data_IF_250751659871
#
_entry.id   IF_250751659871
#
_cell.length_a   1.000
_cell.length_b   1.000
_cell.length_c   1.000
_cell.angle_alpha   90.00
_cell.angle_beta   90.00
_cell.angle_gamma   90.00
#
_symmetry.space_group_name_H-M   'P 1'
#
loop_
_entity.id
_entity.type
_entity.pdbx_description
1 polymer ?
#
# COMPACT_ATOMS: atom_id res chain seq x y z
N UNK A 1 1.34 -1.44 -15.75
CA UNK A 1 1.00 -0.02 -16.17
C UNK A 1 1.66 1.56 -16.04
N UNK A 2 1.77 1.11 -14.02
CA UNK A 2 2.13 2.68 -14.32
C UNK A 2 3.38 3.52 -14.89
N UNK A 3 4.19 2.89 -15.36
CA UNK A 3 5.14 3.06 -16.19
C UNK A 3 4.33 3.83 -17.72
N UNK A 4 3.09 3.83 -17.83
CA UNK A 4 2.41 4.37 -18.75
C UNK A 4 1.66 5.58 -18.69
N UNK A 5 1.51 5.78 -17.35
CA UNK A 5 1.01 7.32 -16.74
C UNK A 5 1.82 8.01 -16.05
N UNK A 6 3.59 7.47 -16.01
CA UNK A 6 4.75 8.65 -15.66
C UNK A 6 4.48 9.78 -15.82
N UNK A 7 3.74 9.97 -16.80
CA UNK A 7 3.75 11.70 -17.43
C UNK A 7 2.44 12.44 -16.91
N UNK A 8 1.64 11.98 -15.91
CA UNK A 8 0.21 12.59 -15.04
C UNK A 8 0.49 12.80 -14.06
N UNK A 9 1.71 12.75 -13.37
CA UNK A 9 1.84 12.89 -11.97
C UNK A 9 2.84 14.11 -11.50
N UNK A 10 1.90 15.21 -11.42
CA UNK A 10 2.66 16.35 -10.52
C UNK A 10 1.40 17.33 -9.74
N UNK A 11 2.05 16.63 -8.55
CA UNK A 11 1.02 17.30 -7.26
C UNK A 11 1.14 18.48 -6.77
N UNK A 12 1.36 19.21 -7.79
CA UNK A 12 0.84 20.59 -6.73
C UNK A 12 0.01 20.86 -7.20
N UNK A 13 -1.40 21.11 -5.90
CA UNK A 13 -2.40 21.67 -5.83
C UNK A 13 -3.19 20.35 -5.29
N UNK A 14 -3.84 20.53 -3.88
CA UNK A 14 -4.18 21.62 -3.35
C UNK A 14 -5.14 20.52 -1.84
N UNK A 15 -4.50 22.09 -0.39
CA UNK A 15 -5.21 21.72 0.29
C UNK A 15 -6.21 22.32 0.28
N UNK A 16 -7.66 21.17 0.55
CA UNK A 16 -8.81 21.44 0.43
C UNK A 16 -9.92 20.45 1.55
N UNK A 17 -9.23 20.56 2.67
CA UNK A 17 -10.20 20.11 3.88
C UNK A 17 -11.80 19.88 3.77
N UNK A 18 -12.17 19.35 4.10
CA UNK A 18 -13.75 19.13 3.69
C UNK A 18 -13.88 18.80 5.85
N UNK A 19 -14.38 19.35 6.65
CA UNK A 19 -14.99 19.86 7.65
C UNK A 19 -16.22 19.27 7.75
N UNK A 20 -16.89 17.91 8.59
CA UNK A 20 -17.93 17.59 8.92
C UNK A 20 -17.65 17.38 10.57
N UNK A 21 -18.43 18.29 11.24
CA UNK A 21 -18.38 17.58 12.99
C UNK A 21 -18.86 16.97 13.29
N UNK A 22 -19.20 15.57 13.74
CA UNK A 22 -19.81 14.98 15.11
C UNK A 22 -18.84 14.19 15.33
N UNK A 23 -18.40 14.15 16.67
CA UNK A 23 -18.25 12.95 17.81
C UNK A 23 -16.79 12.25 17.67
N UNK A 24 -15.91 12.16 18.71
CA UNK A 24 -14.69 11.30 18.53
C UNK A 24 -14.37 9.66 17.97
N UNK A 25 -14.14 9.78 17.08
CA UNK A 25 -13.87 8.49 16.36
C UNK A 25 -12.37 9.12 15.58
N UNK A 26 -11.44 8.84 14.88
CA UNK A 26 -10.13 9.15 14.39
C UNK A 26 -10.33 10.07 12.92
N UNK A 27 -11.19 11.06 12.75
CA UNK A 27 -11.21 11.21 12.00
C UNK A 27 -10.68 12.73 11.22
N UNK A 28 -9.76 12.96 11.13
CA UNK A 28 -9.04 14.69 10.96
C UNK A 28 -8.28 14.27 9.37
N UNK A 29 -7.75 12.48 9.47
CA UNK A 29 -6.92 12.01 8.43
C UNK A 29 -7.27 10.28 8.55
N UNK A 30 -7.63 10.57 6.83
CA UNK A 30 -7.76 8.60 6.29
C UNK A 30 -5.47 8.22 6.90
N UNK A 31 -6.16 7.46 7.46
CA UNK A 31 -4.61 6.39 7.98
C UNK A 31 -4.69 5.52 6.51
N UNK A 32 -4.77 5.27 5.99
CA UNK A 32 -4.93 4.60 4.49
C UNK A 32 -4.80 5.40 3.10
N UNK A 33 -5.13 7.12 3.18
CA UNK A 33 -4.77 7.75 2.52
C UNK A 33 -3.69 8.70 2.56
N UNK A 34 -3.07 8.65 3.99
CA UNK A 34 -1.75 9.22 4.21
C UNK A 34 -0.77 8.21 4.11
N UNK A 35 -1.02 7.07 4.66
CA UNK A 35 -0.36 6.02 4.04
C UNK A 35 -0.03 5.79 2.92
N UNK A 36 -0.55 5.67 1.48
CA UNK A 36 -0.40 5.71 0.16
C UNK A 36 -0.44 7.00 -0.38
N UNK A 37 -0.56 7.93 0.18
CA UNK A 37 0.20 9.11 0.05
C UNK A 37 1.85 9.03 -0.08
N UNK A 38 2.39 8.73 1.40
CA UNK A 38 3.80 8.84 2.49
C UNK A 38 4.36 7.68 0.96
N UNK A 39 4.11 6.50 0.84
CA UNK A 39 5.02 5.84 0.38
C UNK A 39 4.51 6.05 -1.26
N UNK A 40 3.83 6.62 -2.06
CA UNK A 40 4.23 6.78 -3.56
C UNK A 40 5.01 7.97 -3.56
N UNK A 41 4.95 8.74 -2.70
CA UNK A 41 5.95 10.12 -2.81
C UNK A 41 7.15 9.64 -2.74
N UNK A 42 7.38 8.69 -1.82
CA UNK A 42 9.00 8.23 -1.02
C UNK A 42 9.20 7.46 -2.33
N UNK A 43 8.30 6.19 -2.93
CA UNK A 43 8.88 5.27 -4.19
C UNK A 43 9.22 6.72 -5.78
N UNK A 44 8.63 7.91 -5.54
CA UNK A 44 8.87 8.68 -6.56
C UNK A 44 10.14 9.60 -6.36
N UNK A 45 10.72 9.49 -5.36
CA UNK A 45 12.28 10.15 -4.78
C UNK A 45 11.68 11.49 -3.71
N UNK A 46 10.85 11.95 -3.71
CA UNK A 46 10.11 13.44 -2.88
C UNK A 46 10.65 12.59 -1.32
N UNK A 47 10.67 13.64 -0.50
CA UNK A 47 11.31 13.96 0.59
C UNK A 47 10.18 13.82 1.65
N UNK A 48 9.83 13.01 2.16
CA UNK A 48 8.29 13.20 3.21
C UNK A 48 8.85 12.82 4.22
N UNK A 49 8.86 13.25 5.11
CA UNK A 49 9.39 13.13 6.57
C UNK A 49 8.09 12.23 7.52
N UNK A 50 9.02 11.36 8.48
CA UNK A 50 7.94 10.36 9.19
C UNK A 50 6.89 11.08 10.09
N UNK A 51 6.88 12.16 10.38
CA UNK A 51 6.17 13.43 11.47
C UNK A 51 4.92 13.29 10.63
N UNK A 52 4.78 13.06 9.60
CA UNK A 52 3.29 13.24 8.78
C UNK A 52 2.55 11.98 9.85
N UNK A 53 3.02 11.18 10.13
CA UNK A 53 2.48 9.81 11.08
C UNK A 53 2.15 10.34 12.62
N UNK A 54 2.68 11.68 13.47
CA UNK A 54 2.30 12.37 14.53
C UNK A 54 0.94 12.26 14.76
N UNK A 55 -0.33 12.62 13.83
CA UNK A 55 -1.33 12.96 13.64
C UNK A 55 -2.41 11.69 14.59
N UNK A 56 -1.58 10.42 14.57
CA UNK A 56 -2.10 9.12 14.78
C UNK A 56 -1.78 8.31 16.29
N UNK A 57 -0.71 9.40 16.94
CA UNK A 57 -0.06 9.31 17.98
C UNK A 57 -1.02 9.25 19.44
N UNK A 58 -1.02 8.85 19.75
CA UNK A 58 -1.88 9.38 21.18
C UNK A 58 -0.97 10.48 22.73
N UNK A 59 -1.53 10.63 23.24
CA UNK A 59 -1.04 11.69 24.24
C UNK A 59 0.01 10.69 25.15
N UNK A 60 0.30 9.66 24.84
CA UNK A 60 1.27 8.79 25.90
C UNK A 60 2.29 8.36 24.68
N UNK A 61 2.54 8.84 23.51
CA UNK A 61 3.14 8.81 22.47
C UNK A 61 3.51 7.20 21.79
N UNK A 62 2.20 7.08 21.53
CA UNK A 62 2.02 5.49 21.22
C UNK A 62 1.18 5.63 19.92
N UNK A 63 0.78 4.67 18.98
CA UNK A 63 -0.29 5.01 17.45
C UNK A 63 -1.43 4.43 18.51
N UNK A 64 -2.28 5.50 18.22
CA UNK A 64 -3.59 5.18 18.43
C UNK A 64 -4.46 3.47 18.37
N UNK A 65 -4.50 3.10 19.18
CA UNK A 65 -5.20 1.54 19.29
C UNK A 65 -6.73 1.76 18.38
N UNK A 66 -7.34 2.46 18.47
CA UNK A 66 -8.67 2.74 17.29
C UNK A 66 -8.19 3.12 16.24
N UNK A 67 -7.27 2.75 15.55
CA UNK A 67 -6.67 2.72 13.88
C UNK A 67 -6.88 1.10 13.55
N UNK A 68 -7.04 0.43 15.17
CA UNK A 68 -6.60 -1.34 14.37
C UNK A 68 -8.01 -1.87 13.48
N UNK A 69 -9.26 -0.72 13.73
CA UNK A 69 -10.46 -0.81 12.90
C UNK A 69 -10.54 -0.79 11.55
N UNK A 70 -9.46 -0.07 11.02
CA UNK A 70 -9.41 0.30 9.68
C UNK A 70 -8.26 -1.13 9.10
N UNK A 71 -8.23 -1.99 8.70
CA UNK A 71 -7.80 -2.94 8.47
C UNK A 71 -6.74 -2.87 7.08
N UNK A 72 -7.35 -2.03 5.90
CA UNK A 72 -6.92 -1.41 4.46
C UNK A 72 -5.91 -0.32 5.28
N UNK A 73 -6.37 0.52 5.85
CA UNK A 73 -5.59 1.41 6.69
C UNK A 73 -3.97 1.14 7.48
N UNK A 74 -3.69 -0.16 8.00
CA UNK A 74 -3.23 -1.17 8.85
C UNK A 74 -2.11 -1.52 7.56
N UNK A 75 -2.75 -1.92 6.51
CA UNK A 75 -2.14 -2.76 5.77
C UNK A 75 -1.11 -1.88 4.93
N UNK A 76 -1.71 -0.06 4.68
CA UNK A 76 -0.96 0.25 4.14
C UNK A 76 0.14 1.05 5.07
N UNK A 77 -0.48 1.39 5.95
CA UNK A 77 0.55 1.91 7.00
C UNK A 77 1.94 0.71 7.12
N UNK A 78 1.74 -0.56 7.29
CA UNK A 78 3.00 -1.63 7.06
C UNK A 78 4.09 -1.20 5.69
N UNK A 79 3.24 -1.22 4.84
CA UNK A 79 3.58 -0.89 3.44
C UNK A 79 4.34 0.25 3.36
N UNK A 80 4.18 1.24 4.27
CA UNK A 80 4.73 2.25 4.28
C UNK A 80 5.66 2.27 4.73
N UNK A 81 5.79 1.64 6.16
CA UNK A 81 7.02 1.75 7.05
C UNK A 81 8.48 1.08 6.07
N UNK A 82 8.32 0.35 5.18
CA UNK A 82 9.54 -0.26 4.56
C UNK A 82 9.83 0.52 3.87
N UNK A 83 9.44 2.15 3.41
CA UNK A 83 9.94 3.35 3.14
C UNK A 83 10.75 4.02 3.91
N UNK A 84 10.95 3.59 5.50
CA UNK A 84 11.96 4.03 6.75
C UNK A 84 13.62 4.37 5.83
N UNK A 85 13.73 4.95 6.56
CA UNK A 85 15.39 5.71 6.18
C UNK A 85 15.90 5.94 7.53
N UNK A 86 17.48 5.43 7.74
CA UNK A 86 17.96 5.61 8.98
C UNK A 86 17.46 6.43 9.72
N UNK A 87 17.78 6.10 11.44
CA UNK A 87 16.70 7.05 12.25
C UNK A 87 15.47 7.55 12.69
N UNK A 88 14.76 6.73 11.70
CA UNK A 88 13.29 7.03 11.55
C UNK A 88 12.42 6.24 12.37
N UNK A 89 12.84 6.45 13.94
CA UNK A 89 11.86 5.56 14.65
C UNK A 89 10.76 5.37 14.32
N UNK A 90 9.55 6.36 14.28
CA UNK A 90 7.87 6.76 14.13
C UNK A 90 7.74 5.30 13.14
N UNK A 91 8.34 4.91 12.00
CA UNK A 91 8.14 3.86 10.83
C UNK A 91 8.99 2.90 11.35
N UNK A 92 9.69 2.23 12.34
CA UNK A 92 9.84 1.50 13.01
C UNK A 92 8.65 1.02 13.79
N UNK A 93 8.06 1.99 14.42
CA UNK A 93 7.10 1.61 15.56
C UNK A 93 5.61 1.46 14.57
N UNK A 94 5.57 2.04 13.58
CA UNK A 94 4.56 2.18 12.60
C UNK A 94 4.55 0.47 12.39
N UNK A 95 5.33 -0.26 11.96
CA UNK A 95 5.70 -1.44 11.11
C UNK A 95 5.24 -2.53 12.12
N UNK A 96 6.03 -1.92 13.69
CA UNK A 96 5.83 -3.37 14.57
C UNK A 96 3.84 -3.15 15.34
N UNK A 97 3.87 -2.01 15.66
CA UNK A 97 2.21 -1.77 15.35
C UNK A 97 1.50 -2.55 14.56
N UNK A 98 1.46 -2.13 13.45
CA UNK A 98 0.88 -2.59 12.20
C UNK A 98 0.76 -4.19 11.78
N UNK A 99 1.92 -5.14 12.17
CA UNK A 99 2.58 -6.21 11.78
C UNK A 99 1.98 -7.11 13.32
N UNK A 100 1.68 -6.65 14.38
CA UNK A 100 0.89 -7.08 15.48
C UNK A 100 -0.48 -7.15 15.41
N UNK A 101 -1.50 -5.99 14.81
CA UNK A 101 -2.87 -6.23 14.87
C UNK A 101 -3.05 -6.69 12.84
N UNK A 102 -2.45 -6.90 11.97
CA UNK A 102 -2.61 -7.86 10.45
C UNK A 102 -2.42 -9.37 11.18
N UNK A 103 -1.77 -9.22 11.88
CA UNK A 103 -1.62 -11.07 12.88
C UNK A 103 -2.75 -10.93 13.28
N UNK A 104 -3.26 -10.88 14.13
CA UNK A 104 -4.26 -10.74 14.87
C UNK A 104 -5.61 -10.68 14.22
N UNK A 105 -5.78 -9.94 13.19
CA UNK A 105 -6.52 -9.93 12.61
C UNK A 105 -7.07 -10.94 11.59
N UNK A 106 -5.99 -11.74 10.65
CA UNK A 106 -5.89 -12.97 10.04
C UNK A 106 -5.92 -14.51 10.82
N UNK A 107 -6.18 -13.96 12.09
CA UNK A 107 -6.66 -15.51 13.29
C UNK A 107 -8.17 -15.20 13.28
N UNK A 108 -8.05 -14.07 13.41
CA UNK A 108 -9.88 -13.55 13.85
C UNK A 108 -10.69 -13.95 12.77
N UNK A 109 -10.63 -13.32 11.40
CA UNK A 109 -11.27 -12.68 10.14
C UNK A 109 -11.56 -13.36 9.38
N UNK A 110 -12.61 -13.66 8.63
CA UNK A 110 -13.76 -14.25 7.67
C UNK A 110 -13.41 -13.66 6.20
N UNK A 111 -12.69 -12.69 6.12
CA UNK A 111 -13.24 -12.08 4.76
C UNK A 111 -11.77 -12.92 4.38
N UNK A 112 -11.87 -13.54 3.92
CA UNK A 112 -10.88 -14.48 2.57
C UNK A 112 -9.81 -13.33 1.88
N UNK A 113 -10.73 -12.71 0.88
CA UNK A 113 -9.78 -11.45 0.51
C UNK A 113 -8.92 -10.40 0.86
N UNK A 114 -9.36 -10.00 2.41
CA UNK A 114 -8.68 -9.08 2.71
C UNK A 114 -6.99 -10.09 3.83
N UNK A 115 -7.76 -11.58 4.09
CA UNK A 115 -6.49 -12.23 4.76
C UNK A 115 -5.81 -12.65 3.78
N UNK A 116 -5.97 -13.01 2.49
CA UNK A 116 -5.11 -12.84 1.43
C UNK A 116 -3.62 -11.68 0.81
N UNK A 117 -4.60 -10.89 1.16
CA UNK A 117 -3.53 -9.32 1.10
C UNK A 117 -2.58 -9.25 2.25
N UNK A 118 -3.39 -9.34 3.67
CA UNK A 118 -2.66 -9.02 4.40
C UNK A 118 -1.29 -10.50 4.63
N UNK A 119 -1.69 -11.48 4.34
CA UNK A 119 -0.71 -12.95 4.55
C UNK A 119 0.45 -12.90 3.53
N UNK A 120 0.05 -11.68 2.45
CA UNK A 120 0.77 -11.90 1.39
C UNK A 120 1.50 -10.48 1.77
N UNK A 121 1.49 -9.47 2.40
CA UNK A 121 2.19 -8.44 3.05
C UNK A 121 2.74 -8.83 4.05
N UNK A 122 2.79 -9.69 4.87
CA UNK A 122 3.40 -9.99 5.74
C UNK A 122 4.67 -11.26 5.37
N UNK A 123 3.82 -11.91 4.17
CA UNK A 123 5.00 -12.85 3.58
C UNK A 123 6.36 -12.11 2.99
N UNK A 124 6.51 -10.91 2.34
CA UNK A 124 6.99 -9.40 1.64
C UNK A 124 6.69 -8.51 1.65
N UNK A 125 6.86 -7.83 2.05
CA UNK A 125 6.28 -6.04 1.95
C UNK A 125 6.46 -5.92 0.40
N UNK A 126 5.80 -5.26 -0.25
CA UNK A 126 5.62 -4.42 -1.53
C UNK A 126 6.87 -3.79 -2.31
N UNK A 127 7.43 -3.46 -1.10
CA UNK A 127 9.12 -2.33 -1.25
C UNK A 127 10.18 -3.39 -1.93
N UNK A 128 10.39 -4.47 -0.98
CA UNK A 128 11.06 -5.39 -1.30
C UNK A 128 10.75 -6.38 -2.52
N UNK A 129 9.65 -6.51 -3.32
CA UNK A 129 8.80 -7.67 -4.36
C UNK A 129 9.43 -6.78 -5.80
N UNK A 130 10.17 -8.01 -6.23
CA UNK A 130 9.86 -7.83 -7.56
C UNK A 130 8.62 -7.18 -8.78
N UNK A 131 8.94 -6.51 -9.36
CA UNK A 131 7.80 -5.32 -9.97
C UNK A 131 6.59 -6.42 -10.57
N UNK A 132 7.79 -7.41 -11.15
CA UNK A 132 7.09 -8.14 -12.52
C UNK A 132 6.02 -9.57 -11.40
N UNK A 133 6.65 -10.00 -10.17
CA UNK A 133 5.95 -10.71 -9.51
C UNK A 133 4.67 -10.12 -8.48
N UNK A 134 5.08 -8.73 -8.56
CA UNK A 134 4.02 -7.88 -7.63
C UNK A 134 3.13 -8.17 -8.55
N UNK A 135 3.51 -7.64 -10.02
CA UNK A 135 1.86 -7.40 -11.47
C UNK A 135 1.23 -8.13 -11.27
N UNK A 136 1.76 -10.06 -11.44
CA UNK A 136 1.34 -11.23 -11.76
C UNK A 136 -0.01 -11.06 -10.73
N UNK A 137 1.00 -11.80 -9.10
CA UNK A 137 0.04 -11.30 -7.92
C UNK A 137 -0.97 -10.53 -7.85
N UNK A 138 -1.03 -9.45 -7.63
CA UNK A 138 -2.38 -8.57 -7.86
C UNK A 138 -3.01 -8.16 -8.96
N UNK A 139 -3.05 -8.81 -10.06
CA UNK A 139 -3.65 -9.34 -11.79
C UNK A 139 -4.68 -10.37 -10.54
N UNK A 140 -4.09 -11.58 -10.02
CA UNK A 140 -4.64 -12.59 -9.82
C UNK A 140 -5.88 -12.49 -8.29
N UNK A 141 -5.18 -11.55 -7.56
CA UNK A 141 -5.94 -11.10 -6.63
C UNK A 141 -7.41 -9.74 -6.74
N UNK A 142 -7.07 -9.13 -7.44
CA UNK A 142 -7.63 -8.18 -8.07
C UNK A 142 -8.74 -9.01 -8.68
N UNK A 143 -8.65 -10.21 -9.68
CA UNK A 143 -10.16 -10.31 -9.56
C UNK A 143 -10.92 -11.15 -9.34
N UNK A 144 -10.29 -11.40 -7.70
CA UNK A 144 -11.56 -11.78 -6.65
C UNK A 144 -11.78 -10.86 -5.83
N UNK A 145 -11.49 -9.87 -6.12
CA UNK A 145 -12.34 -8.35 -5.19
C UNK A 145 -13.97 -8.36 -5.62
N UNK A 146 -15.13 -7.86 -5.26
CA UNK A 146 -16.25 -7.46 -5.19
C UNK A 146 -16.44 -6.51 -6.07
N UNK A 147 -15.51 -4.91 -6.01
CA UNK A 147 -15.61 -4.21 -6.70
C UNK A 147 -14.89 -3.94 -7.95
N UNK A 148 -13.87 -5.19 -8.49
CA UNK A 148 -13.18 -4.94 -9.31
C UNK A 148 -13.72 -4.33 -10.49
N UNK A 149 -12.86 -3.70 -11.45
CA UNK A 149 -13.38 -2.93 -12.49
C UNK A 149 -12.67 -3.45 -13.72
N UNK A 150 -13.44 -3.97 -14.55
CA UNK A 150 -13.45 -5.13 -15.79
C UNK A 150 -12.08 -4.67 -16.50
N UNK A 151 -12.58 -3.36 -16.85
CA UNK A 151 -11.53 -2.77 -17.79
C UNK A 151 -10.68 -2.38 -17.43
N UNK A 152 -10.12 -2.44 -16.24
CA UNK A 152 -8.67 -2.38 -15.11
C UNK A 152 -8.27 -3.45 -15.29
N UNK A 153 -8.59 -4.65 -15.11
CA UNK A 153 -7.92 -5.57 -15.14
C UNK A 153 -8.24 -6.68 -16.64
N UNK A 154 -8.61 -6.11 -17.46
CA UNK A 154 -8.81 -6.52 -19.04
C UNK A 154 -7.56 -5.65 -19.15
N UNK A 155 -6.80 -4.63 -19.22
CA UNK A 155 -6.11 -3.85 -19.20
C UNK A 155 -4.24 -4.11 -18.89
N UNK A 156 -4.80 -4.53 -17.11
CA UNK A 156 -3.53 -5.16 -16.57
C UNK A 156 -3.01 -6.14 -17.26
N UNK A 157 -4.03 -7.14 -17.86
CA UNK A 157 -3.54 -8.53 -17.92
C UNK A 157 -3.11 -8.46 -19.58
N UNK A 158 -3.73 -7.62 -20.62
CA UNK A 158 -2.51 -7.26 -21.52
C UNK A 158 -1.65 -6.31 -21.78
N UNK A 159 -1.45 -6.10 -20.56
CA UNK A 159 0.10 -5.01 -20.73
C UNK A 159 1.40 -6.38 -19.92
N UNK A 160 0.44 -7.23 -19.05
CA UNK A 160 0.88 -7.98 -18.55
C UNK A 160 2.13 -9.04 -19.66
N UNK A 161 0.70 -9.60 -20.42
CA UNK A 161 0.98 -10.48 -21.63
C UNK A 161 2.25 -9.73 -23.16
N UNK A 162 2.15 -8.72 -23.10
CA UNK A 162 2.81 -8.11 -24.46
C UNK A 162 4.10 -7.69 -23.60
N UNK A 163 4.51 -7.61 -22.28
CA UNK A 163 5.94 -7.71 -21.92
C UNK A 163 6.10 -8.83 -21.83
N UNK A 164 5.30 -10.29 -21.08
CA UNK A 164 5.27 -11.32 -21.23
C UNK A 164 6.48 -11.81 -22.29
N UNK A 165 5.41 -11.87 -23.69
CA UNK A 165 6.08 -12.23 -24.68
C UNK A 165 7.36 -11.23 -25.63
N UNK A 166 7.64 -10.36 -25.17
CA UNK A 166 9.36 -9.68 -25.38
C UNK A 166 10.32 -10.55 -24.47
N UNK A 167 9.66 -10.87 -23.24
CA UNK A 167 10.93 -11.57 -22.18
C UNK A 167 11.31 -13.07 -23.16
N UNK A 168 9.94 -13.93 -23.17
CA UNK A 168 10.20 -15.03 -23.96
C UNK A 168 10.98 -14.82 -25.29
N UNK A 169 10.76 -14.07 -26.08
CA UNK A 169 11.73 -13.68 -27.19
C UNK A 169 13.00 -14.00 -27.05
N UNK A 170 13.58 -12.50 -25.88
CA UNK A 170 15.03 -12.26 -25.53
C UNK A 170 15.56 -13.37 -24.87
N UNK A 171 14.50 -14.46 -24.04
CA UNK A 171 14.96 -15.96 -23.46
C UNK A 171 15.40 -17.10 -25.11
N UNK A 172 14.62 -16.56 -25.93
CA UNK A 172 15.05 -17.47 -26.53
C UNK A 172 16.59 -17.51 -28.11
N UNK A 173 16.44 -16.14 -28.05
CA UNK A 173 17.93 -15.56 -28.16
C UNK A 173 18.85 -15.51 -27.50
N UNK A 174 18.85 -15.32 -26.34
CA UNK A 174 19.97 -15.65 -25.68
C UNK A 174 20.28 -17.38 -25.27
N UNK A 175 19.43 -18.15 -25.23
CA UNK A 175 19.51 -19.15 -25.23
C UNK A 175 19.77 -20.39 -26.36
N UNK A 176 20.04 -19.50 -27.35
CA UNK A 176 20.64 -20.40 -28.70
C UNK A 176 22.31 -19.65 -28.84
#
# INVERSE_FOLDING_TARGET
>A
MSRHFKCSSNPKRNLGGVTNHNGDVCKKQSLYATDVEFRLMRQDGYDVPQDTFKSFFNEKGDFKECLCVDIEGMLALYEASFHLREGESILEEARDFATKHLKEYVDQSKDQYLCTMVNHALELPLHWRVIRSKARWFIDAYRGREDMNPTLLELAELDFNMVQAVHQEDLKEVSR
#
